data_IF_887776080766
#
_entry.id   IF_887776080766
#
_cell.length_a   1.000
_cell.length_b   1.000
_cell.length_c   1.000
_cell.angle_alpha   90.00
_cell.angle_beta   90.00
_cell.angle_gamma   90.00
#
_symmetry.space_group_name_H-M   'P 1'
#
loop_
_entity.id
_entity.type
_entity.pdbx_description
1 polymer ?
#
# COMPACT_ATOMS: atom_id res chain seq x y z
N UNK A 1 18.86 61.58 -38.03
CA UNK A 1 19.14 60.73 -36.68
C UNK A 1 18.42 60.73 -36.10
N UNK A 2 17.79 59.12 -35.61
CA UNK A 2 16.54 58.87 -34.51
C UNK A 2 17.45 57.80 -33.99
N UNK A 3 17.57 57.68 -32.56
CA UNK A 3 18.00 56.85 -31.56
C UNK A 3 16.83 55.74 -31.58
N UNK A 4 16.76 54.30 -31.75
CA UNK A 4 15.91 53.78 -30.88
C UNK A 4 16.48 53.03 -29.69
N UNK A 5 15.53 53.17 -29.06
CA UNK A 5 15.86 52.31 -27.39
C UNK A 5 14.80 51.49 -27.74
N UNK A 6 15.91 50.27 -26.95
CA UNK A 6 15.22 48.70 -26.96
C UNK A 6 14.40 48.88 -25.45
N UNK A 7 12.95 47.76 -25.96
CA UNK A 7 12.08 47.99 -24.45
C UNK A 7 12.76 46.29 -23.91
N UNK A 8 13.04 46.80 -22.33
CA UNK A 8 12.45 45.70 -21.64
C UNK A 8 11.91 44.46 -21.51
N UNK A 9 12.12 43.44 -21.70
CA UNK A 9 11.57 42.41 -21.53
C UNK A 9 11.67 41.90 -19.80
N UNK A 10 10.76 42.01 -18.92
CA UNK A 10 10.14 41.99 -17.84
C UNK A 10 9.79 40.38 -17.61
N UNK A 11 11.31 39.33 -17.22
CA UNK A 11 10.81 38.02 -16.87
C UNK A 11 10.27 38.13 -15.20
N UNK A 12 8.66 37.28 -15.78
CA UNK A 12 7.53 37.17 -14.69
C UNK A 12 8.65 35.98 -14.08
N UNK A 13 8.86 36.40 -12.63
CA UNK A 13 9.21 35.28 -12.08
C UNK A 13 8.23 34.71 -11.17
N UNK A 14 7.62 33.57 -11.63
CA UNK A 14 6.83 32.82 -11.00
C UNK A 14 6.93 32.20 -9.41
N UNK A 15 6.72 32.54 -8.67
CA UNK A 15 6.86 32.18 -6.92
C UNK A 15 5.99 30.96 -7.28
N UNK A 16 7.01 29.85 -7.18
CA UNK A 16 6.69 28.71 -6.58
C UNK A 16 6.66 29.06 -5.19
N UNK A 17 5.18 28.67 -5.28
CA UNK A 17 4.98 28.68 -3.41
C UNK A 17 5.58 27.53 -3.15
N UNK A 18 6.08 27.12 -2.12
CA UNK A 18 6.86 26.49 -0.95
C UNK A 18 5.67 26.20 -0.23
N UNK A 19 4.56 25.16 -0.60
CA UNK A 19 3.45 24.84 0.36
C UNK A 19 4.55 23.79 1.25
N UNK A 20 4.75 25.08 2.34
CA UNK A 20 5.28 24.34 4.04
C UNK A 20 4.51 23.44 4.78
N UNK A 21 5.11 21.89 4.64
CA UNK A 21 4.43 20.65 4.79
C UNK A 21 4.03 20.63 6.06
N UNK A 22 2.88 21.19 5.98
CA UNK A 22 2.05 21.26 7.78
C UNK A 22 2.10 20.05 8.59
N UNK A 23 3.08 20.19 9.94
CA UNK A 23 3.42 18.98 10.64
C UNK A 23 1.66 18.44 10.80
N UNK A 24 1.77 17.11 11.38
CA UNK A 24 0.85 15.79 11.75
C UNK A 24 0.24 16.86 13.16
N UNK A 25 -1.16 16.54 12.64
CA UNK A 25 -1.63 17.01 13.83
C UNK A 25 -2.17 15.69 14.88
N UNK A 26 -2.29 15.62 16.56
CA UNK A 26 -2.97 14.63 17.03
C UNK A 26 -3.93 14.25 16.46
N UNK A 27 -4.72 14.62 15.67
CA UNK A 27 -6.02 13.83 15.42
C UNK A 27 -5.59 13.21 13.98
N UNK A 28 -4.93 13.80 12.91
CA UNK A 28 -3.63 12.86 11.65
C UNK A 28 -2.74 11.59 12.28
N UNK A 29 -2.19 12.21 13.26
CA UNK A 29 -1.82 10.77 13.87
C UNK A 29 -2.17 9.26 14.70
N UNK A 30 -3.59 9.85 15.06
CA UNK A 30 -4.67 8.71 15.67
C UNK A 30 -5.49 8.23 14.09
N UNK A 31 -5.42 8.82 13.02
CA UNK A 31 -6.19 8.78 12.07
C UNK A 31 -5.03 7.18 11.12
N UNK A 32 -3.37 7.98 11.39
CA UNK A 32 -2.78 6.89 10.56
C UNK A 32 -2.76 5.57 11.59
N UNK A 33 -2.74 5.73 12.62
CA UNK A 33 -2.61 4.76 13.84
C UNK A 33 -3.46 3.29 13.21
N UNK A 34 -4.82 4.24 13.42
CA UNK A 34 -6.27 3.34 13.18
C UNK A 34 -6.02 3.14 11.67
N UNK A 35 -5.21 3.29 10.61
CA UNK A 35 -5.18 2.89 9.72
C UNK A 35 -4.54 1.87 9.42
N UNK A 36 -3.16 1.94 10.31
CA UNK A 36 -2.50 0.76 10.69
C UNK A 36 -2.77 -0.58 10.84
N UNK A 37 -3.72 -0.46 12.28
CA UNK A 37 -4.25 -1.36 12.58
C UNK A 37 -5.71 -2.54 11.48
N UNK A 38 -6.48 -1.17 10.81
CA UNK A 38 -7.18 -1.62 9.56
C UNK A 38 -6.43 -2.38 8.74
N UNK A 39 -5.54 -2.16 8.42
CA UNK A 39 -4.36 -2.89 7.27
C UNK A 39 -3.83 -4.05 7.63
N UNK A 40 -3.42 -4.54 8.99
CA UNK A 40 -3.06 -5.89 9.44
C UNK A 40 -4.28 -6.12 9.34
N UNK A 41 -5.78 -5.96 10.20
CA UNK A 41 -6.70 -6.88 9.91
C UNK A 41 -6.88 -6.97 8.62
N UNK A 42 -7.11 -6.21 7.61
CA UNK A 42 -7.65 -6.59 5.77
C UNK A 42 -6.28 -7.90 5.58
N UNK A 43 -5.05 -8.13 6.06
CA UNK A 43 -4.25 -8.33 4.67
C UNK A 43 -3.54 -9.12 5.85
N UNK A 44 -3.72 -9.73 7.69
CA UNK A 44 -2.45 -10.50 7.79
C UNK A 44 -3.31 -11.45 8.92
N UNK A 45 -2.96 -12.30 9.78
CA UNK A 45 -3.14 -13.52 10.41
C UNK A 45 -3.10 -12.90 11.86
N UNK A 46 -3.73 -13.30 12.83
CA UNK A 46 -3.94 -13.06 14.51
C UNK A 46 -2.36 -12.40 14.57
N UNK A 47 -1.18 -13.78 14.68
CA UNK A 47 0.02 -13.13 15.50
C UNK A 47 0.36 -11.67 15.04
N UNK A 48 0.42 -11.38 13.54
CA UNK A 48 0.98 -10.36 13.12
C UNK A 48 0.05 -9.29 13.37
N UNK A 49 -1.32 -9.42 13.83
CA UNK A 49 -2.09 -8.42 14.46
C UNK A 49 -1.43 -7.61 15.74
N UNK A 50 -1.58 -8.68 15.98
CA UNK A 50 -0.80 -8.53 17.59
C UNK A 50 0.14 -8.00 17.80
N UNK A 51 1.30 -7.76 16.77
CA UNK A 51 2.24 -7.14 16.76
C UNK A 51 2.17 -5.84 16.66
N UNK A 52 1.55 -5.79 14.83
CA UNK A 52 1.01 -4.21 14.95
C UNK A 52 0.49 -3.32 15.70
N UNK A 53 -0.86 -4.22 16.44
CA UNK A 53 -1.17 -3.02 17.50
C UNK A 53 -0.40 -3.15 18.73
N UNK A 54 0.31 -3.70 19.14
CA UNK A 54 1.62 -3.58 20.20
C UNK A 54 2.68 -2.38 19.71
N UNK A 55 2.89 -1.98 18.32
CA UNK A 55 3.72 -1.26 17.04
C UNK A 55 3.33 0.02 16.76
N UNK A 56 2.16 0.26 16.89
CA UNK A 56 0.95 1.44 17.01
C UNK A 56 0.81 2.73 17.59
N UNK A 57 1.24 1.86 19.18
CA UNK A 57 0.91 2.21 20.57
C UNK A 57 2.43 2.88 21.38
N UNK A 58 3.49 1.90 20.84
CA UNK A 58 4.94 2.74 21.14
C UNK A 58 5.90 2.69 20.16
N UNK A 59 6.99 3.71 20.46
CA UNK A 59 7.27 4.37 19.51
C UNK A 59 8.45 3.57 18.61
N UNK A 60 9.18 2.76 19.94
CA UNK A 60 10.14 1.56 19.17
C UNK A 60 9.91 0.86 20.83
N UNK A 61 10.52 -0.80 20.29
CA UNK A 61 10.28 -1.10 21.30
C UNK A 61 11.11 -2.44 21.26
N UNK A 62 11.81 -3.11 22.30
CA UNK A 62 13.09 -4.58 22.24
C UNK A 62 11.90 -5.51 22.25
N UNK A 63 12.71 -6.64 21.14
CA UNK A 63 12.00 -7.99 20.58
C UNK A 63 11.49 -9.01 22.22
N UNK A 64 12.84 -8.72 22.95
CA UNK A 64 12.47 -9.19 24.25
C UNK A 64 11.63 -8.78 24.98
N UNK A 65 11.12 -7.65 25.04
CA UNK A 65 10.09 -7.07 25.70
C UNK A 65 8.67 -7.00 24.77
N UNK A 66 8.70 -6.95 23.63
CA UNK A 66 7.65 -7.10 22.81
C UNK A 66 6.60 -8.79 22.97
N UNK A 67 8.05 -9.44 22.92
CA UNK A 67 7.14 -10.83 22.97
C UNK A 67 6.74 -11.42 24.01
N UNK A 68 7.59 -11.06 25.30
CA UNK A 68 6.90 -10.49 27.01
C UNK A 68 5.26 -10.19 26.83
N UNK A 69 4.79 -9.01 26.59
CA UNK A 69 4.31 -8.69 25.88
C UNK A 69 2.54 -9.20 25.70
N UNK A 70 3.15 -9.63 24.61
CA UNK A 70 2.19 -10.76 23.87
C UNK A 70 2.05 -12.30 24.09
N UNK A 71 2.79 -12.23 25.00
CA UNK A 71 2.77 -13.60 25.83
C UNK A 71 3.59 -14.65 24.80
N UNK A 72 4.42 -14.88 24.05
CA UNK A 72 4.65 -15.92 23.40
C UNK A 72 6.79 -15.08 23.29
N UNK A 73 7.44 -17.10 22.41
CA UNK A 73 8.54 -16.69 22.75
C UNK A 73 9.12 -15.98 21.52
N UNK A 74 10.22 -15.53 21.76
CA UNK A 74 11.07 -14.44 21.42
C UNK A 74 11.21 -14.96 19.59
N UNK A 75 11.36 -16.03 19.81
CA UNK A 75 11.86 -16.48 18.07
C UNK A 75 10.72 -16.41 17.31
N UNK A 76 9.40 -16.88 17.90
CA UNK A 76 8.12 -16.89 17.13
C UNK A 76 7.83 -15.57 17.01
N UNK A 77 8.13 -14.80 17.59
CA UNK A 77 7.93 -13.45 17.66
C UNK A 77 8.78 -12.79 16.29
N UNK A 78 9.84 -13.36 16.51
CA UNK A 78 11.08 -13.11 15.14
C UNK A 78 10.89 -13.37 13.97
N UNK A 79 9.57 -14.75 13.88
CA UNK A 79 9.06 -15.22 12.40
C UNK A 79 8.36 -14.22 12.29
N UNK A 80 7.34 -14.17 13.17
CA UNK A 80 6.39 -13.14 12.50
C UNK A 80 6.45 -11.62 12.27
N UNK A 81 7.43 -11.27 13.00
CA UNK A 81 8.02 -9.39 12.69
C UNK A 81 8.84 -9.90 11.78
N UNK A 82 9.37 -10.99 11.09
CA UNK A 82 10.18 -11.00 9.73
C UNK A 82 9.46 -10.66 8.54
N UNK A 83 8.13 -11.12 8.66
CA UNK A 83 7.08 -11.19 7.20
C UNK A 83 6.91 -9.53 7.41
N UNK A 84 6.34 -8.80 8.64
CA UNK A 84 6.24 -7.75 8.50
C UNK A 84 7.31 -6.40 8.06
N UNK A 85 8.51 -6.79 8.33
CA UNK A 85 9.66 -6.71 8.00
C UNK A 85 10.16 -6.70 6.80
N UNK A 86 9.75 -7.88 5.99
CA UNK A 86 9.65 -8.03 4.33
C UNK A 86 8.55 -7.25 3.84
N UNK A 87 7.85 -7.22 4.67
CA UNK A 87 6.61 -6.28 3.44
C UNK A 87 6.38 -4.96 4.06
N UNK A 88 7.71 -4.43 4.44
CA UNK A 88 7.60 -2.91 4.36
C UNK A 88 6.98 -2.59 5.79
N UNK A 89 5.86 -3.19 6.32
CA UNK A 89 4.70 -2.60 7.20
C UNK A 89 5.90 -1.99 8.46
N UNK A 90 6.54 -2.58 8.79
CA UNK A 90 7.79 -2.30 10.20
C UNK A 90 8.91 -2.26 9.81
N UNK A 91 9.36 -1.56 10.55
CA UNK A 91 11.08 -1.33 10.31
C UNK A 91 12.00 -1.91 11.85
N UNK A 92 12.72 -2.47 11.54
CA UNK A 92 13.51 -3.47 12.17
C UNK A 92 15.40 -2.43 12.57
N UNK A 93 15.62 -2.09 14.24
CA UNK A 93 16.83 -1.38 14.14
C UNK A 93 17.85 -2.88 15.03
N UNK A 94 19.17 -2.77 14.87
CA UNK A 94 20.24 -3.82 16.13
C UNK A 94 20.73 -2.52 16.11
N UNK A 95 21.04 -2.76 17.48
CA UNK A 95 21.83 -1.75 18.37
C UNK A 95 22.92 -2.91 19.37
N UNK A 96 24.23 -2.57 18.98
CA UNK A 96 25.04 -3.32 20.23
C UNK A 96 25.05 -2.52 21.52
N UNK A 97 24.72 -2.99 22.54
CA UNK A 97 24.35 -2.58 23.92
C UNK A 97 25.82 -3.25 24.95
N UNK A 98 26.62 -2.76 25.85
CA UNK A 98 27.44 -3.00 26.19
C UNK A 98 26.69 -3.29 27.80
N UNK A 99 27.12 -4.97 28.14
CA UNK A 99 26.11 -4.89 29.18
C UNK A 99 27.52 -4.77 30.20
N UNK A 100 26.97 -3.95 31.52
CA UNK A 100 27.75 -3.64 32.48
C UNK A 100 27.96 -4.49 33.57
N UNK A 101 28.98 -5.11 33.69
CA UNK A 101 29.53 -6.69 34.21
C UNK A 101 30.85 -6.83 34.33
N UNK A 102 31.28 -7.50 34.89
CA UNK A 102 32.91 -8.15 34.70
C UNK A 102 33.03 -8.43 33.30
N UNK A 103 32.59 -9.03 32.68
CA UNK A 103 32.53 -9.78 31.21
C UNK A 103 31.76 -8.77 31.00
N UNK A 104 32.53 -8.05 29.99
CA UNK A 104 31.72 -7.16 29.10
C UNK A 104 31.30 -7.82 28.07
N UNK A 105 30.58 -8.19 27.31
CA UNK A 105 30.37 -9.09 25.72
C UNK A 105 29.07 -7.86 25.48
N UNK A 106 29.86 -7.55 23.92
CA UNK A 106 28.46 -6.81 23.69
C UNK A 106 27.67 -7.48 22.96
N UNK A 107 26.19 -7.47 23.38
CA UNK A 107 24.89 -8.06 22.81
C UNK A 107 24.16 -7.40 22.30
N UNK A 108 23.43 -8.12 20.71
CA UNK A 108 22.70 -7.03 19.92
C UNK A 108 21.76 -7.08 19.86
N UNK A 109 21.17 -6.25 20.91
CA UNK A 109 19.30 -5.95 20.93
C UNK A 109 18.58 -5.83 19.69
N UNK A 110 17.80 -6.31 19.03
CA UNK A 110 17.13 -6.10 18.03
C UNK A 110 15.82 -5.13 18.21
N UNK A 111 15.38 -4.08 18.21
CA UNK A 111 14.26 -2.98 18.28
C UNK A 111 13.29 -2.93 17.08
N UNK A 112 11.91 -2.93 17.08
CA UNK A 112 10.73 -3.10 16.16
C UNK A 112 10.15 -1.48 16.34
N UNK A 113 10.45 -0.86 15.85
CA UNK A 113 9.46 0.49 15.69
C UNK A 113 8.68 0.22 14.12
N UNK A 114 7.55 1.50 14.04
CA UNK A 114 6.88 1.71 12.88
C UNK A 114 7.59 3.16 12.33
N UNK A 115 7.75 3.56 11.04
CA UNK A 115 7.80 4.54 10.86
C UNK A 115 6.75 4.60 9.88
N UNK A 116 5.80 5.46 10.33
CA UNK A 116 4.47 5.86 9.70
C UNK A 116 4.39 6.45 7.91
N UNK A 117 5.37 7.22 7.90
CA UNK A 117 5.52 7.66 6.16
C UNK A 117 5.70 6.73 5.26
N UNK A 118 7.22 5.87 5.64
CA UNK A 118 7.37 4.60 5.47
C UNK A 118 6.29 3.44 5.18
N UNK A 119 5.32 3.41 5.83
CA UNK A 119 4.39 2.81 6.20
C UNK A 119 3.28 2.85 5.11
N UNK A 120 2.69 4.65 4.83
CA UNK A 120 1.53 4.89 4.38
C UNK A 120 2.30 4.75 2.49
N UNK A 121 3.40 5.40 2.83
CA UNK A 121 4.15 5.21 0.83
C UNK A 121 3.81 3.42 0.35
N UNK A 122 4.39 2.76 1.27
CA UNK A 122 4.54 1.37 0.98
C UNK A 122 2.60 0.62 1.06
N UNK A 123 1.99 1.46 1.44
CA UNK A 123 0.35 0.96 1.07
C UNK A 123 -0.28 1.84 0.13
N UNK A 124 0.38 3.00 -0.10
CA UNK A 124 -0.39 3.49 -1.43
C UNK A 124 -0.10 2.70 -2.34
N UNK A 125 1.43 2.81 -2.68
CA UNK A 125 2.28 1.77 -3.84
C UNK A 125 1.28 0.51 -3.96
N UNK A 126 0.74 -0.27 -2.67
CA UNK A 126 0.32 -1.62 -2.93
C UNK A 126 -1.09 -1.70 -3.53
N UNK A 127 -1.39 -0.83 -2.98
CA UNK A 127 -3.09 -0.45 -3.10
C UNK A 127 -3.18 -0.11 -5.22
N UNK A 128 -2.24 0.65 -5.39
CA UNK A 128 -2.30 1.03 -7.05
C UNK A 128 -2.20 -0.33 -7.42
N UNK A 129 -0.38 -1.19 -6.89
CA UNK A 129 -0.32 -2.33 -7.63
C UNK A 129 -2.11 -3.06 -8.05
N UNK A 130 -2.31 -3.39 -6.39
CA UNK A 130 -3.79 -4.18 -6.85
C UNK A 130 -4.28 -3.47 -7.89
N UNK A 131 -4.92 -2.34 -7.37
CA UNK A 131 -5.96 -2.14 -8.64
C UNK A 131 -5.03 -1.92 -10.30
N UNK A 132 -4.25 -2.12 -10.35
CA UNK A 132 -3.23 -1.66 -11.75
C UNK A 132 -3.68 -3.49 -12.41
N UNK A 133 -3.30 -4.39 -11.52
CA UNK A 133 -3.77 -5.48 -11.98
C UNK A 133 -5.14 -5.79 -12.03
N UNK A 134 -6.31 -5.67 -11.33
CA UNK A 134 -7.64 -5.58 -11.18
C UNK A 134 -7.96 -4.99 -13.12
N UNK A 135 -7.35 -3.80 -13.04
CA UNK A 135 -7.60 -3.12 -14.60
C UNK A 135 -7.08 -3.72 -15.65
N UNK A 136 -6.18 -4.41 -15.32
CA UNK A 136 -4.43 -5.11 -16.50
C UNK A 136 -5.98 -6.28 -16.75
N UNK A 137 -6.46 -6.79 -16.06
CA UNK A 137 -7.76 -8.16 -16.56
C UNK A 137 -8.63 -7.67 -17.09
N UNK A 138 -9.07 -6.67 -16.18
CA UNK A 138 -10.09 -6.11 -17.33
C UNK A 138 -10.00 -5.80 -18.51
N UNK A 139 -8.92 -5.22 -18.98
CA UNK A 139 -8.66 -4.73 -20.54
C UNK A 139 -8.22 -5.91 -21.57
N UNK A 140 -7.74 -7.11 -20.66
CA UNK A 140 -7.35 -8.09 -21.54
C UNK A 140 -8.75 -8.80 -21.38
N UNK A 141 -9.58 -8.87 -20.57
CA UNK A 141 -10.89 -9.60 -20.58
C UNK A 141 -11.64 -8.65 -21.98
N UNK A 142 -11.75 -7.24 -22.21
CA UNK A 142 -12.54 -6.40 -23.13
C UNK A 142 -11.64 -6.55 -24.65
N UNK A 143 -10.45 -7.09 -24.76
CA UNK A 143 -9.68 -7.06 -26.01
C UNK A 143 -9.84 -8.51 -26.11
N UNK A 144 -10.48 -9.43 -25.29
CA UNK A 144 -10.78 -10.74 -25.84
C UNK A 144 -12.09 -10.98 -25.62
N UNK A 145 -13.34 -10.40 -25.45
CA UNK A 145 -14.54 -10.55 -25.22
C UNK A 145 -15.02 -10.77 -26.55
N UNK A 146 -14.62 -11.05 -27.87
CA UNK A 146 -15.22 -11.48 -29.27
C UNK A 146 -16.22 -11.15 -29.44
N UNK A 147 -17.09 -11.34 -30.18
CA UNK A 147 -18.47 -11.20 -30.77
C UNK A 147 -19.69 -12.40 -30.72
N UNK A 148 -20.59 -11.58 -30.20
CA UNK A 148 -22.28 -12.38 -30.11
C UNK A 148 -23.09 -12.49 -31.05
N UNK A 149 -23.81 -13.58 -31.74
CA UNK A 149 -25.10 -13.32 -32.56
C UNK A 149 -26.19 -12.89 -31.63
N UNK A 150 -26.88 -11.69 -31.67
CA UNK A 150 -28.11 -11.59 -31.01
C UNK A 150 -29.37 -12.43 -31.54
N UNK A 151 -29.17 -13.39 -32.73
CA UNK A 151 -30.35 -13.98 -32.99
C UNK A 151 -30.20 -15.30 -32.53
N UNK A 152 -28.60 -15.92 -32.76
CA UNK A 152 -28.79 -17.44 -32.15
C UNK A 152 -27.89 -17.45 -31.40
N UNK A 153 -27.48 -16.78 -30.19
CA UNK A 153 -26.38 -16.57 -29.43
C UNK A 153 -25.31 -17.18 -29.19
N UNK A 154 -24.47 -17.74 -31.16
CA UNK A 154 -23.53 -18.13 -30.99
C UNK A 154 -22.00 -16.89 -30.80
N UNK A 155 -21.35 -17.19 -29.89
CA UNK A 155 -19.92 -16.93 -29.24
C UNK A 155 -18.89 -17.18 -30.36
N UNK A 156 -18.49 -15.95 -30.95
CA UNK A 156 -17.05 -15.99 -31.80
C UNK A 156 -15.67 -14.96 -31.22
N UNK A 157 -14.56 -16.46 -31.13
CA UNK A 157 -13.33 -15.22 -30.65
C UNK A 157 -13.17 -14.35 -31.89
N UNK A 158 -12.23 -13.09 -31.25
CA UNK A 158 -11.79 -12.44 -31.84
C UNK A 158 -10.78 -12.54 -33.09
N UNK A 159 -10.02 -14.41 -33.15
CA UNK A 159 -9.67 -14.68 -34.17
C UNK A 159 -10.53 -15.21 -35.40
N UNK A 160 -11.71 -15.89 -35.05
CA UNK A 160 -12.91 -16.63 -35.61
C UNK A 160 -13.31 -15.35 -36.69
N UNK A 161 -13.63 -14.37 -35.37
CA UNK A 161 -14.23 -13.39 -36.54
C UNK A 161 -13.37 -12.50 -37.40
N UNK A 162 -12.37 -12.52 -37.55
CA UNK A 162 -11.30 -12.10 -38.69
C UNK A 162 -12.14 -12.91 -40.32
N UNK A 163 -12.57 -13.88 -40.46
CA UNK A 163 -13.37 -14.64 -41.20
C UNK A 163 -14.11 -13.83 -42.01
N UNK A 164 -15.10 -13.69 -40.55
CA UNK A 164 -16.44 -13.25 -40.95
C UNK A 164 -17.02 -12.02 -41.43
N UNK A 165 -16.04 -10.98 -42.16
CA UNK A 165 -16.23 -9.87 -42.13
C UNK A 165 -16.41 -9.95 -43.64
N UNK A 166 -17.86 -9.35 -43.79
CA UNK A 166 -18.53 -9.03 -45.14
C UNK A 166 -17.91 -7.60 -45.47
N UNK A 167 -17.29 -7.85 -46.43
CA UNK A 167 -16.68 -6.31 -47.17
C UNK A 167 -17.48 -5.56 -47.72
N UNK A 168 -18.49 -5.97 -48.17
CA UNK A 168 -19.64 -5.30 -48.67
C UNK A 168 -20.30 -4.06 -47.99
N UNK A 169 -20.90 -4.68 -46.81
CA UNK A 169 -21.05 -3.78 -45.63
C UNK A 169 -20.45 -3.70 -44.32
N UNK A 170 -19.18 -4.32 -44.62
CA UNK A 170 -18.54 -3.60 -43.55
C UNK A 170 -18.39 -3.99 -42.19
N UNK A 171 -18.97 -5.02 -42.32
CA UNK A 171 -19.59 -5.41 -40.69
C UNK A 171 -19.48 -7.47 -41.02
N UNK A 172 -19.08 -7.29 -39.63
CA UNK A 172 -18.81 -9.22 -39.19
C UNK A 172 -20.56 -9.36 -39.30
N UNK A 173 -20.89 -10.97 -39.79
CA UNK A 173 -21.80 -11.84 -40.37
C UNK A 173 -21.74 -13.02 -39.62
N UNK A 174 -22.62 -13.64 -38.83
CA UNK A 174 -23.06 -14.85 -38.35
C UNK A 174 -22.90 -15.98 -39.71
N UNK A 175 -22.07 -16.88 -39.19
CA UNK A 175 -21.45 -18.03 -40.25
C UNK A 175 -22.59 -19.08 -39.96
N UNK A 176 -23.90 -19.15 -39.11
CA UNK A 176 -24.56 -20.11 -38.45
C UNK A 176 -25.74 -20.24 -39.57
N UNK A 177 -25.70 -21.75 -40.27
CA UNK A 177 -26.90 -21.64 -41.33
C UNK A 177 -28.23 -21.35 -41.23
N UNK A 178 -28.77 -20.57 -41.89
CA UNK A 178 -30.43 -19.40 -42.14
C UNK A 178 -30.11 -18.47 -40.79
N UNK A 179 -28.87 -18.22 -40.44
CA UNK A 179 -29.24 -16.87 -39.57
C UNK A 179 -28.32 -15.38 -39.93
N UNK A 180 -27.54 -15.39 -40.59
CA UNK A 180 -26.56 -13.80 -41.09
C UNK A 180 -27.13 -13.05 -40.63
N UNK A 181 -27.47 -12.65 -39.28
CA UNK A 181 -27.06 -11.88 -38.34
C UNK A 181 -25.97 -11.09 -38.28
N UNK A 182 -25.80 -10.06 -38.41
CA UNK A 182 -24.98 -9.22 -37.75
C UNK A 182 -24.28 -9.20 -36.65
N UNK A 183 -22.97 -9.28 -36.05
CA UNK A 183 -22.69 -9.71 -35.12
C UNK A 183 -22.62 -8.08 -33.83
N UNK A 184 -22.59 -8.50 -32.94
CA UNK A 184 -22.48 -7.41 -31.77
C UNK A 184 -21.30 -8.19 -30.65
N UNK A 185 -20.56 -7.03 -30.22
CA UNK A 185 -19.52 -6.64 -29.10
C UNK A 185 -19.88 -8.32 -28.00
N UNK A 186 -19.39 -8.85 -27.47
CA UNK A 186 -19.54 -9.93 -26.52
C UNK A 186 -19.43 -8.94 -25.18
N UNK A 187 -20.15 -8.23 -24.67
CA UNK A 187 -19.62 -6.87 -23.55
C UNK A 187 -20.34 -8.01 -22.44
N UNK A 188 -20.68 -9.39 -22.48
CA UNK A 188 -21.56 -9.98 -21.11
C UNK A 188 -20.35 -11.28 -21.20
N UNK A 189 -19.30 -11.55 -21.41
CA UNK A 189 -18.12 -12.27 -21.95
C UNK A 189 -17.95 -12.46 -20.03
N UNK A 190 -18.24 -13.51 -19.78
CA UNK A 190 -17.62 -14.05 -18.73
C UNK A 190 -16.82 -13.48 -17.79
N UNK A 191 -15.82 -13.19 -18.54
CA UNK A 191 -14.21 -12.64 -17.87
C UNK A 191 -14.15 -10.90 -17.67
N UNK A 192 -14.98 -10.34 -18.69
CA UNK A 192 -15.15 -9.38 -18.21
C UNK A 192 -16.57 -8.52 -17.35
N UNK A 193 -17.32 -9.52 -16.99
CA UNK A 193 -17.96 -9.86 -16.29
C UNK A 193 -16.97 -9.46 -14.23
N UNK A 194 -16.52 -10.87 -14.94
CA UNK A 194 -15.65 -11.27 -13.08
C UNK A 194 -14.96 -9.90 -12.83
N UNK A 195 -14.70 -9.41 -14.33
CA UNK A 195 -13.26 -8.76 -13.39
C UNK A 195 -13.93 -7.40 -12.94
N UNK A 196 -15.15 -7.00 -13.28
CA UNK A 196 -15.99 -6.13 -13.33
C UNK A 196 -16.46 -5.94 -11.94
N UNK A 197 -17.23 -7.07 -11.43
CA UNK A 197 -17.64 -7.53 -10.29
C UNK A 197 -16.50 -7.72 -9.28
N UNK A 198 -14.94 -7.83 -9.59
CA UNK A 198 -13.72 -8.05 -8.84
C UNK A 198 -13.36 -6.31 -8.32
N UNK A 199 -13.18 -5.58 -9.58
CA UNK A 199 -13.28 -4.36 -9.66
C UNK A 199 -14.30 -3.44 -8.73
N UNK A 200 -15.86 -3.73 -8.47
CA UNK A 200 -16.44 -3.30 -7.31
C UNK A 200 -16.52 -3.78 -6.30
N UNK A 201 -16.22 -4.96 -5.71
CA UNK A 201 -15.77 -5.50 -4.53
C UNK A 201 -14.42 -4.56 -4.05
N UNK A 202 -13.49 -4.58 -5.15
CA UNK A 202 -12.03 -4.14 -4.33
C UNK A 202 -12.42 -2.76 -4.30
N UNK A 203 -12.86 -1.85 -4.85
CA UNK A 203 -13.44 -0.45 -4.61
C UNK A 203 -14.20 -0.55 -2.87
N UNK A 204 -15.06 -1.42 -3.13
CA UNK A 204 -16.13 -1.27 -1.82
C UNK A 204 -15.24 -1.76 -0.86
N UNK A 205 -14.22 -2.52 -0.47
CA UNK A 205 -13.46 -3.31 0.74
C UNK A 205 -12.43 -2.37 1.20
N UNK A 206 -12.01 -1.85 -0.14
CA UNK A 206 -10.97 -0.70 0.64
C UNK A 206 -11.43 0.54 0.51
N UNK A 207 -12.48 0.87 0.19
CA UNK A 207 -13.24 2.21 0.49
C UNK A 207 -12.45 3.36 1.98
N UNK A 208 -12.86 2.53 2.75
CA UNK A 208 -12.04 2.73 4.57
C UNK A 208 -10.60 3.32 3.88
N UNK A 209 -10.05 2.39 3.41
CA UNK A 209 -8.83 2.83 3.34
C UNK A 209 -8.23 3.81 2.59
N UNK A 210 -9.01 3.96 1.32
CA UNK A 210 -8.90 5.37 0.39
C UNK A 210 -9.43 6.77 1.47
N UNK A 211 -10.00 6.23 2.09
CA UNK A 211 -10.80 7.47 3.02
C UNK A 211 -9.47 8.04 3.90
N UNK A 212 -9.03 7.12 4.60
CA UNK A 212 -8.24 7.26 5.75
C UNK A 212 -7.00 8.13 5.23
N UNK A 213 -6.49 7.20 3.60
CA UNK A 213 -5.31 7.88 3.17
C UNK A 213 -5.26 9.25 2.56
N UNK A 214 -6.61 9.65 2.34
CA UNK A 214 -7.02 11.22 1.65
C UNK A 214 -6.64 12.22 3.03
N UNK A 215 -7.45 12.13 3.92
CA UNK A 215 -7.68 12.88 5.50
C UNK A 215 -5.96 12.84 5.61
N UNK A 216 -5.43 12.29 5.23
CA UNK A 216 -3.90 12.56 5.93
C UNK A 216 -2.89 12.60 4.62
N UNK A 217 -3.37 12.81 3.69
CA UNK A 217 -2.35 13.65 2.12
C UNK A 217 -1.99 14.50 2.02
N UNK A 218 -0.47 14.86 1.96
CA UNK A 218 0.09 16.23 1.72
C UNK A 218 0.67 16.66 3.67
N UNK A 219 0.30 15.69 4.47
CA UNK A 219 0.77 16.22 5.87
C UNK A 219 2.29 15.65 5.93
N UNK A 220 3.12 16.44 6.43
CA UNK A 220 4.47 15.74 6.89
C UNK A 220 4.50 15.40 8.24
N UNK A 221 4.81 13.85 8.24
CA UNK A 221 4.43 13.08 9.06
C UNK A 221 6.09 13.13 9.89
N UNK A 222 6.49 12.98 10.90
CA UNK A 222 7.67 13.04 11.82
C UNK A 222 8.19 11.42 11.50
N UNK A 223 9.52 11.61 11.31
CA UNK A 223 10.39 10.18 11.20
C UNK A 223 10.98 9.77 12.20
N UNK A 224 10.72 8.93 12.71
CA UNK A 224 11.61 8.38 14.25
C UNK A 224 13.01 8.23 13.98
N UNK A 225 13.52 8.90 14.63
CA UNK A 225 15.13 8.73 14.53
C UNK A 225 15.33 7.97 15.40
N UNK A 226 15.68 6.80 15.06
CA UNK A 226 15.91 5.56 16.44
C UNK A 226 17.39 5.69 17.17
N UNK A 227 18.13 6.32 16.25
CA UNK A 227 19.31 6.55 17.25
C UNK A 227 18.94 7.75 18.01
N UNK A 228 18.91 8.73 17.91
CA UNK A 228 18.00 9.54 19.12
C UNK A 228 16.76 9.39 20.01
N UNK A 229 16.14 8.51 19.55
CA UNK A 229 15.05 8.08 20.44
C UNK A 229 16.42 6.93 21.03
N UNK A 230 16.79 6.20 20.91
CA UNK A 230 17.50 4.83 21.74
C UNK A 230 18.63 5.64 22.91
N UNK A 231 19.28 6.92 22.04
CA UNK A 231 20.17 7.68 22.95
C UNK A 231 19.66 8.56 24.46
N UNK A 232 17.94 8.50 24.28
CA UNK A 232 17.49 9.17 25.32
C UNK A 232 16.83 7.74 26.29
N UNK A 233 16.19 7.07 25.56
CA UNK A 233 15.58 5.75 26.31
C UNK A 233 16.07 4.45 26.40
N UNK A 234 17.53 4.39 26.42
CA UNK A 234 18.52 3.33 26.73
C UNK A 234 18.35 3.53 28.15
N UNK A 235 19.00 4.80 28.14
CA UNK A 235 19.72 4.73 29.53
C UNK A 235 18.27 4.98 30.87
N UNK A 236 17.04 5.19 30.45
CA UNK A 236 16.24 4.81 31.53
C UNK A 236 15.47 3.82 31.47
N UNK A 237 16.02 2.71 30.72
CA UNK A 237 15.72 1.02 30.97
C UNK A 237 17.21 0.44 31.77
N UNK A 238 17.54 0.97 32.50
CA UNK A 238 18.89 0.54 33.39
C UNK A 238 18.32 0.38 35.15
N UNK A 239 17.17 1.80 35.10
CA UNK A 239 17.08 2.26 36.75
C UNK A 239 15.63 1.75 36.99
N UNK A 240 14.67 1.07 36.30
CA UNK A 240 13.31 0.62 36.42
C UNK A 240 13.58 -1.50 37.12
N UNK A 241 14.84 -1.68 37.41
CA UNK A 241 15.49 -2.63 38.27
C UNK A 241 14.26 -2.51 39.63
N UNK A 242 13.14 -2.83 40.37
CA UNK A 242 13.21 -2.63 41.61
C UNK A 242 14.20 -3.71 42.21
N UNK A 243 15.35 -2.63 43.42
CA UNK A 243 16.02 -3.75 44.29
C UNK A 243 15.96 -4.44 45.28
N UNK A 244 15.92 -5.78 44.51
CA UNK A 244 15.10 -6.81 45.89
C UNK A 244 16.43 -6.44 47.18
N UNK A 245 15.91 -5.71 48.05
CA UNK A 245 16.51 -5.60 49.45
C UNK A 245 15.68 -4.77 50.58
N UNK A 246 14.83 -5.57 51.00
CA UNK A 246 14.60 -5.88 52.70
C UNK A 246 13.09 -6.57 52.64
#
# INVERSE_FOLDING_TARGET
>A
MASVTPAGHAAGHSQAGTVEAQQATPEQMAEIRRLAQVIARLFYEDGHILVMDQLVSIAAIPAEVLARRIGMQTRDLTSLATKLVQDRMISVHRNQETREGPFQRPITRTYFYMDYKHFLDVTKWRMMAMRRHIDTKLRNGLDNKGYVCPRCRHSYSTLEVAHLLDLTRNMFVCEVPGCGTELVDNEDAEDVRNSKDTLTRFNEQLSVVQRSLRSVEGVALPSLDIHAWLAKNSTCLLYTSPSPRD
#
